data_IF_263477647167
#
_entry.id   IF_263477647167
#
_cell.length_a   1.000
_cell.length_b   1.000
_cell.length_c   1.000
_cell.angle_alpha   90.00
_cell.angle_beta   90.00
_cell.angle_gamma   90.00
#
_symmetry.space_group_name_H-M   'P 1'
#
loop_
_entity.id
_entity.type
_entity.pdbx_description
1 polymer ?
#
# COMPACT_ATOMS: atom_id res chain seq x y z
N UNK A 1 -15.44 0.06 -15.69
CA UNK A 1 -14.31 0.38 -14.81
C UNK A 1 -14.18 -0.48 -13.22
N UNK A 2 -13.10 -0.72 -13.08
CA UNK A 2 -12.26 -1.27 -12.13
C UNK A 2 -12.33 -0.80 -10.85
N UNK A 3 -12.43 -1.06 -9.62
CA UNK A 3 -12.76 -0.71 -8.46
C UNK A 3 -11.48 -1.63 -7.32
N UNK A 4 -10.89 -0.46 -7.21
CA UNK A 4 -9.22 -0.84 -6.45
C UNK A 4 -9.32 -0.03 -5.49
N UNK A 5 -9.15 -0.99 -4.62
CA UNK A 5 -8.51 -1.03 -2.96
C UNK A 5 -7.06 -0.09 -3.07
N UNK A 6 -6.48 0.57 -2.43
CA UNK A 6 -5.42 1.08 -1.97
C UNK A 6 -5.04 1.35 -0.61
N UNK A 7 -4.75 0.38 -0.09
CA UNK A 7 -4.35 0.64 1.20
C UNK A 7 -2.81 0.82 1.64
N UNK A 8 -2.78 2.12 3.00
CA UNK A 8 -1.58 2.74 3.11
C UNK A 8 -1.32 1.83 4.53
N UNK A 9 0.16 1.67 4.43
CA UNK A 9 0.16 0.99 5.58
C UNK A 9 1.58 2.13 6.12
N UNK A 10 2.02 2.94 5.40
CA UNK A 10 3.39 3.56 5.70
C UNK A 10 4.43 3.56 5.00
N UNK A 11 5.54 3.28 5.37
CA UNK A 11 6.90 3.14 4.78
C UNK A 11 7.48 4.38 3.82
N UNK A 12 8.81 4.13 3.06
CA UNK A 12 9.44 5.11 2.70
C UNK A 12 8.31 5.80 1.53
N UNK A 13 7.65 4.86 0.73
CA UNK A 13 6.95 5.22 -0.31
C UNK A 13 6.05 6.61 -0.15
N UNK A 14 5.60 6.25 1.15
CA UNK A 14 4.77 7.59 1.70
C UNK A 14 5.41 8.80 2.56
N UNK A 15 6.56 8.58 2.84
CA UNK A 15 7.35 9.39 3.58
C UNK A 15 8.01 10.84 3.06
N UNK A 16 8.17 12.06 3.32
CA UNK A 16 8.88 13.55 2.46
C UNK A 16 10.10 13.35 3.53
N UNK A 17 11.08 14.05 2.75
CA UNK A 17 12.47 14.47 3.08
C UNK A 17 12.06 15.70 4.42
N UNK A 18 12.17 15.34 6.09
CA UNK A 18 12.64 16.54 7.08
C UNK A 18 13.66 16.48 7.29
N UNK A 19 13.17 17.86 8.47
CA UNK A 19 14.96 18.11 9.14
C UNK A 19 15.79 16.96 9.35
N UNK A 20 14.80 16.08 10.05
CA UNK A 20 15.74 14.67 10.77
C UNK A 20 15.64 13.59 9.85
N UNK A 21 15.56 13.45 8.89
CA UNK A 21 15.09 12.10 7.99
C UNK A 21 14.04 12.18 7.54
N UNK A 22 13.49 10.77 6.72
CA UNK A 22 12.55 10.71 6.42
C UNK A 22 11.19 10.55 7.05
N UNK A 23 9.99 11.46 7.35
CA UNK A 23 8.65 11.63 8.01
C UNK A 23 7.27 11.16 7.20
N UNK A 24 6.88 10.31 7.71
CA UNK A 24 5.18 9.77 6.90
C UNK A 24 4.62 11.36 7.25
N UNK A 25 4.44 11.49 5.50
CA UNK A 25 3.37 12.71 5.31
C UNK A 25 2.23 12.66 3.97
N UNK A 26 2.25 11.61 3.35
CA UNK A 26 1.63 11.72 2.43
C UNK A 26 0.37 10.78 2.68
N UNK A 27 -0.64 11.25 2.59
CA UNK A 27 -2.24 10.46 2.67
C UNK A 27 -2.58 9.49 1.36
N UNK A 28 -3.16 8.68 1.91
CA UNK A 28 -3.84 7.81 0.82
C UNK A 28 -4.47 8.87 -0.19
N UNK A 29 -4.71 9.71 0.02
CA UNK A 29 -5.41 11.08 -0.77
C UNK A 29 -4.35 11.52 -1.71
N UNK A 30 -3.37 11.84 -1.69
CA UNK A 30 -2.59 12.78 -2.15
C UNK A 30 -2.23 11.32 -3.47
N UNK A 31 -1.84 10.02 -2.39
CA UNK A 31 -1.07 9.18 -3.99
C UNK A 31 -2.13 8.83 -4.75
N UNK A 32 -3.84 8.55 -4.51
CA UNK A 32 -4.68 8.98 -5.13
C UNK A 32 -4.77 9.68 -6.55
N UNK A 33 -4.35 11.03 -5.90
CA UNK A 33 -4.19 11.70 -7.07
C UNK A 33 -2.94 11.98 -7.83
N UNK A 34 -2.03 10.90 -7.81
CA UNK A 34 -1.04 10.83 -8.55
C UNK A 34 -1.28 9.99 -9.73
N UNK A 35 -2.07 8.50 -9.11
CA UNK A 35 -2.65 7.58 -10.00
C UNK A 35 -3.64 7.76 -10.80
N UNK A 36 -4.67 8.83 -10.37
CA UNK A 36 -5.54 8.94 -11.32
C UNK A 36 -5.72 10.09 -12.67
N UNK A 37 -4.12 10.16 -12.52
CA UNK A 37 -3.67 10.69 -14.04
C UNK A 37 -3.29 9.57 -14.73
N UNK A 38 -3.16 8.11 -14.27
CA UNK A 38 -2.34 7.39 -15.26
C UNK A 38 -3.53 6.25 -15.85
N UNK A 39 -4.83 5.61 -15.22
CA UNK A 39 -5.53 4.90 -15.62
C UNK A 39 -7.26 5.66 -15.30
N UNK A 40 -8.29 6.03 -16.68
CA UNK A 40 -9.26 6.65 -16.53
C UNK A 40 -10.12 5.41 -16.11
N UNK A 41 -9.77 4.38 -16.45
CA UNK A 41 -10.82 3.02 -16.56
C UNK A 41 -10.87 2.66 -14.87
N UNK A 42 -10.01 3.22 -13.92
CA UNK A 42 -10.10 2.79 -12.94
C UNK A 42 -10.49 3.18 -11.69
N UNK A 43 -11.53 2.90 -10.86
CA UNK A 43 -11.76 3.93 -9.64
C UNK A 43 -11.30 3.51 -8.67
N UNK A 44 -10.43 3.79 -7.79
CA UNK A 44 -9.62 3.93 -6.88
C UNK A 44 -9.74 4.48 -4.58
N UNK A 45 -10.30 3.40 -4.31
CA UNK A 45 -11.03 3.88 -2.87
C UNK A 45 -9.60 3.94 -2.03
N UNK A 46 -9.06 5.21 -1.58
CA UNK A 46 -7.54 4.58 -0.63
C UNK A 46 -8.19 4.57 0.78
N UNK A 47 -7.75 4.25 1.57
CA UNK A 47 -7.31 4.16 3.34
C UNK A 47 -6.17 4.40 3.70
N UNK A 48 -6.12 5.16 4.65
CA UNK A 48 -5.10 4.88 5.46
C UNK A 48 -5.11 3.95 6.63
N UNK A 49 -4.47 3.02 6.47
CA UNK A 49 -4.59 2.06 7.83
C UNK A 49 -3.51 2.32 9.36
N UNK A 50 -2.42 2.81 8.64
CA UNK A 50 -1.43 2.82 9.97
C UNK A 50 -0.49 3.59 9.37
N UNK A 51 0.83 3.72 10.01
CA UNK A 51 1.68 5.08 9.62
C UNK A 51 2.74 3.94 10.33
N UNK A 52 3.37 2.63 9.98
CA UNK A 52 4.09 2.08 10.81
C UNK A 52 4.92 2.37 9.70
N UNK A 53 6.48 2.28 10.69
CA UNK A 53 7.39 1.45 10.45
C UNK A 53 7.97 0.03 9.82
N UNK A 54 7.68 -0.67 8.33
CA UNK A 54 7.73 -1.64 8.33
C UNK A 54 8.44 -2.49 9.39
N UNK A 55 9.99 -1.80 10.07
CA UNK A 55 10.67 -2.66 11.07
C UNK A 55 9.68 -3.15 12.45
N UNK A 56 9.03 -2.36 12.74
CA UNK A 56 8.04 -2.45 13.94
C UNK A 56 6.53 -3.31 14.05
N UNK A 57 6.64 -4.13 12.19
CA UNK A 57 5.40 -4.83 12.14
C UNK A 57 5.52 -6.03 13.37
N UNK A 58 4.10 -6.35 13.77
CA UNK A 58 4.23 -7.58 14.44
C UNK A 58 2.95 -8.88 14.05
N UNK A 59 2.72 -9.75 14.43
CA UNK A 59 2.22 -10.67 13.95
C UNK A 59 0.57 -9.83 13.90
N UNK A 60 0.30 -9.64 15.05
CA UNK A 60 -1.13 -8.86 15.42
C UNK A 60 -1.59 -8.06 14.31
N UNK A 61 -0.26 -7.40 13.61
CA UNK A 61 -0.98 -6.08 12.12
C UNK A 61 -1.38 -7.11 11.17
N UNK A 62 -0.36 -8.12 10.70
CA UNK A 62 -0.88 -8.78 9.64
C UNK A 62 -2.17 -9.46 10.16
N UNK A 63 -2.50 -9.84 11.07
CA UNK A 63 -3.66 -10.54 11.41
C UNK A 63 -4.80 -9.15 10.94
N UNK A 64 -4.94 -8.44 11.74
CA UNK A 64 -5.85 -7.02 11.25
C UNK A 64 -5.78 -6.58 10.05
N UNK A 65 -4.79 -6.70 9.23
CA UNK A 65 -4.87 -6.24 8.16
C UNK A 65 -5.56 -7.29 7.09
N UNK A 66 -4.99 -8.52 7.75
CA UNK A 66 -6.03 -9.53 6.78
C UNK A 66 -7.63 -9.76 6.92
N UNK A 67 -8.33 -9.17 7.78
CA UNK A 67 -9.14 -9.14 8.56
C UNK A 67 -10.12 -7.64 7.89
N UNK A 68 -8.68 -6.91 7.92
CA UNK A 68 -9.11 -5.65 7.11
C UNK A 68 -9.64 -6.11 5.42
N UNK A 69 -8.48 -6.71 4.87
CA UNK A 69 -9.03 -6.63 3.62
C UNK A 69 -9.90 -8.11 3.37
N UNK A 70 -10.14 -8.89 3.95
CA UNK A 70 -11.22 -10.06 4.01
C UNK A 70 -12.39 -9.31 3.74
N UNK A 71 -12.71 -7.96 4.73
CA UNK A 71 -14.00 -7.62 4.72
C UNK A 71 -14.30 -6.32 3.46
N UNK A 72 -13.03 -5.80 3.19
CA UNK A 72 -13.19 -5.59 1.17
C UNK A 72 -13.62 -5.93 0.13
N UNK A 73 -13.01 -6.98 0.13
CA UNK A 73 -13.14 -8.19 -0.91
C UNK A 73 -14.05 -8.39 -2.10
N UNK A 74 -15.58 -8.31 -1.05
CA UNK A 74 -16.65 -8.33 -1.64
C UNK A 74 -17.10 -6.92 -2.26
N UNK A 75 -16.35 -5.59 -2.09
CA UNK A 75 -16.60 -4.15 -2.89
C UNK A 75 -15.41 -3.71 -3.76
N UNK A 76 -14.64 -4.65 -4.19
CA UNK A 76 -13.59 -4.28 -5.09
C UNK A 76 -13.44 -5.53 -6.06
N UNK A 77 -11.88 -5.25 -6.85
CA UNK A 77 -11.72 -5.91 -8.03
C UNK A 77 -10.57 -6.50 -7.75
N UNK A 78 -10.00 -5.43 -7.15
CA UNK A 78 -8.73 -5.54 -6.31
C UNK A 78 -8.12 -5.15 -5.02
N UNK A 79 -6.97 -5.08 -4.55
CA UNK A 79 -6.17 -4.64 -3.33
C UNK A 79 -4.85 -4.25 -3.47
N UNK A 80 -4.15 -3.07 -3.54
CA UNK A 80 -2.96 -2.99 -3.57
C UNK A 80 -2.71 -2.41 -2.12
N UNK A 81 -1.61 -2.80 -1.68
CA UNK A 81 -1.11 -2.74 -0.46
C UNK A 81 0.02 -2.01 -0.18
N UNK A 82 0.47 -0.89 -0.05
CA UNK A 82 1.79 -0.04 0.17
C UNK A 82 2.35 -0.26 1.70
N UNK A 83 3.55 -0.84 1.43
CA UNK A 83 4.27 -0.91 2.61
C UNK A 83 5.86 -0.72 2.90
N UNK A 84 6.47 -0.73 3.80
CA UNK A 84 7.91 -0.31 4.09
C UNK A 84 8.44 -1.73 3.80
N UNK A 85 9.89 -1.28 2.85
CA UNK A 85 10.43 -2.03 2.09
C UNK A 85 11.15 -3.35 3.09
N UNK A 86 11.52 -2.92 4.70
CA UNK A 86 12.42 -3.98 5.19
C UNK A 86 11.72 -5.27 6.02
N UNK A 87 9.62 -5.52 5.53
CA UNK A 87 9.43 -6.21 5.82
C UNK A 87 8.59 -7.04 5.03
N UNK A 88 8.44 -6.03 3.67
CA UNK A 88 6.93 -6.55 2.58
C UNK A 88 7.42 -7.94 2.52
N UNK A 89 8.16 -8.60 2.49
CA UNK A 89 8.32 -10.31 1.82
C UNK A 89 7.83 -10.90 2.84
N UNK A 90 8.08 -10.20 4.21
CA UNK A 90 7.37 -11.08 5.44
C UNK A 90 5.90 -11.00 5.60
N UNK A 91 5.21 -9.40 5.32
CA UNK A 91 3.98 -9.38 5.01
C UNK A 91 3.16 -10.21 3.82
N UNK A 92 3.89 -10.15 3.07
CA UNK A 92 3.24 -10.71 2.04
C UNK A 92 2.94 -12.24 2.03
N UNK A 93 4.48 -12.64 2.67
CA UNK A 93 4.20 -14.51 2.48
C UNK A 93 3.27 -14.88 3.57
N UNK A 94 3.04 -13.65 4.77
CA UNK A 94 1.92 -14.34 5.77
C UNK A 94 0.50 -13.94 5.22
N UNK A 95 0.56 -12.71 4.80
CA UNK A 95 -1.14 -12.36 3.76
C UNK A 95 -1.41 -13.97 2.93
N UNK A 96 -0.33 -14.38 2.13
CA UNK A 96 -0.76 -15.58 1.13
C UNK A 96 -1.42 -16.44 1.98
N UNK A 97 -1.16 -16.93 3.03
CA UNK A 97 -1.43 -17.80 4.03
C UNK A 97 -2.48 -17.47 4.68
N UNK A 98 -2.95 -16.22 5.22
CA UNK A 98 -3.92 -15.83 5.76
C UNK A 98 -5.19 -15.61 5.09
N UNK A 99 -4.86 -15.20 3.63
CA UNK A 99 -6.05 -14.51 2.62
C UNK A 99 -6.27 -15.90 2.03
N UNK A 100 -6.52 -17.34 2.01
CA UNK A 100 -6.70 -18.45 1.55
C UNK A 100 -8.12 -18.19 0.96
N UNK A 101 -7.95 -18.76 -0.53
CA UNK A 101 -9.11 -18.47 -1.65
C UNK A 101 -9.95 -17.09 -1.38
N UNK A 102 -9.08 -15.84 -1.37
CA UNK A 102 -9.67 -14.81 -1.92
C UNK A 102 -9.79 -14.87 -3.30
N UNK A 103 -11.34 -13.96 -3.78
CA UNK A 103 -11.50 -14.09 -4.94
C UNK A 103 -10.84 -12.55 -5.79
N UNK A 104 -10.41 -11.94 -5.45
CA UNK A 104 -9.31 -11.19 -5.82
C UNK A 104 -8.09 -11.22 -5.85
N UNK A 105 -7.13 -10.32 -6.91
CA UNK A 105 -6.00 -9.92 -6.61
C UNK A 105 -5.13 -9.17 -5.17
N UNK A 106 -4.69 -9.65 -4.79
CA UNK A 106 -3.58 -8.13 -3.59
C UNK A 106 -2.33 -8.21 -3.71
N UNK A 107 -2.16 -6.90 -4.35
CA UNK A 107 -0.84 -6.73 -4.88
C UNK A 107 0.17 -5.90 -3.31
N UNK A 108 1.03 -6.25 -3.00
CA UNK A 108 2.07 -5.59 -2.44
C UNK A 108 3.37 -5.00 -2.81
N UNK A 109 3.26 -3.94 -2.33
CA UNK A 109 4.00 -2.78 -3.12
C UNK A 109 4.92 -2.22 -2.06
N UNK A 110 6.18 -1.07 -2.63
CA UNK A 110 6.95 -0.12 -1.65
C UNK A 110 7.71 0.72 -2.58
N UNK A 111 8.36 1.07 -2.29
CA UNK A 111 9.45 1.85 -2.45
C UNK A 111 10.99 2.32 -1.76
N UNK A 112 12.17 2.30 -2.40
CA UNK A 112 13.79 2.51 -2.02
C UNK A 112 13.51 4.31 -1.50
N UNK A 113 12.74 5.06 -2.58
CA UNK A 113 12.63 6.42 -2.25
C UNK A 113 10.85 6.63 -2.80
N UNK A 114 10.59 7.90 -1.34
CA UNK A 114 9.86 8.12 -1.56
C UNK A 114 8.78 8.73 -2.58
N UNK A 115 7.69 8.99 -2.52
CA UNK A 115 6.93 9.42 -3.78
C UNK A 115 6.99 10.83 -4.11
N UNK A 116 7.32 11.47 -5.45
CA UNK A 116 7.59 12.90 -5.38
C UNK A 116 8.83 13.02 -5.64
N UNK A 117 9.91 12.60 -5.33
CA UNK A 117 11.39 12.49 -5.65
C UNK A 117 11.92 12.18 -6.87
N UNK A 118 12.57 13.35 -7.58
CA UNK A 118 13.18 12.89 -8.71
C UNK A 118 13.87 11.51 -8.64
N UNK A 119 13.87 10.74 -9.73
CA UNK A 119 14.28 9.47 -9.77
C UNK A 119 13.28 8.30 -8.75
N UNK A 120 12.61 8.53 -8.38
CA UNK A 120 12.01 8.00 -7.38
C UNK A 120 11.54 6.34 -7.96
N UNK A 121 11.22 5.43 -7.48
CA UNK A 121 10.74 3.68 -7.95
C UNK A 121 9.58 3.82 -7.98
N UNK A 122 9.03 4.88 -6.87
CA UNK A 122 7.49 4.59 -6.40
C UNK A 122 6.53 4.72 -6.85
N UNK A 123 6.66 5.69 -8.32
CA UNK A 123 5.63 5.63 -9.76
C UNK A 123 5.40 5.00 -10.24
N UNK A 124 6.82 4.29 -10.57
CA UNK A 124 6.82 2.92 -11.59
C UNK A 124 6.38 1.49 -10.78
N UNK A 125 6.96 1.52 -9.23
CA UNK A 125 6.10 0.35 -8.50
C UNK A 125 5.20 0.11 -8.69
N UNK A 126 3.93 1.41 -8.93
CA UNK A 126 2.57 1.74 -8.65
C UNK A 126 1.52 1.46 -9.96
N UNK A 127 2.67 1.48 -11.18
CA UNK A 127 2.20 1.61 -12.40
C UNK A 127 2.02 -0.20 -13.01
N UNK A 128 2.89 -0.74 -12.42
CA UNK A 128 2.70 -2.74 -13.00
C UNK A 128 1.71 -2.79 -12.20
#
# INVERSE_FOLDING_TARGET
MKNILLINTGGTFSSRPGEHGLAPELASGDICNLIGEFDPALSIAAEDYCSLDSANITPDDWQRLALRIGKKVGVCDGVVLIHGTDTLAYTSSMLSYMLQNIPVPVVVTGSQMPLGVPMSDATDNLRC
#
